data_IF_810040419781
#
_entry.id   IF_810040419781
#
_cell.length_a   1.000
_cell.length_b   1.000
_cell.length_c   1.000
_cell.angle_alpha   90.00
_cell.angle_beta   90.00
_cell.angle_gamma   90.00
#
_symmetry.space_group_name_H-M   'P 1'
#
loop_
_entity.id
_entity.type
_entity.pdbx_description
1 polymer ?
#
# COMPACT_ATOMS: atom_id res chain seq x y z
N UNK A 1 -0.13 -7.09 3.48
CA UNK A 1 -1.20 -6.29 3.41
C UNK A 1 -1.04 -5.72 2.03
N UNK A 2 -0.52 -4.18 2.35
CA UNK A 2 -0.42 -3.16 1.55
C UNK A 2 1.16 -3.36 0.50
N UNK A 3 2.17 -4.14 0.96
CA UNK A 3 3.32 -3.74 -0.34
C UNK A 3 2.91 -5.63 -0.81
N UNK A 4 2.29 -6.33 -0.58
CA UNK A 4 1.26 -7.51 -1.26
C UNK A 4 0.22 -6.93 -2.42
N UNK A 5 -0.02 -5.96 -2.07
CA UNK A 5 -1.30 -5.61 -2.53
C UNK A 5 -0.46 -4.82 -3.78
N UNK A 6 0.30 -4.18 -4.00
CA UNK A 6 0.61 -3.53 -4.85
C UNK A 6 1.69 -4.51 -6.08
N UNK A 7 2.59 -5.52 -5.76
CA UNK A 7 2.81 -6.42 -6.56
C UNK A 7 1.42 -6.68 -7.70
N UNK A 8 0.26 -6.87 -6.96
CA UNK A 8 -1.28 -7.30 -8.24
C UNK A 8 -1.14 -6.13 -8.68
N UNK A 9 -1.18 -4.73 -8.47
CA UNK A 9 -1.54 -3.46 -8.81
C UNK A 9 -0.71 -3.47 -9.68
N UNK A 10 0.70 -3.77 -9.51
CA UNK A 10 1.55 -3.71 -10.78
C UNK A 10 1.64 -4.74 -12.12
N UNK A 11 1.22 -5.95 -11.75
CA UNK A 11 0.66 -7.37 -12.65
C UNK A 11 -0.32 -6.98 -13.51
N UNK A 12 -1.15 -6.10 -13.06
CA UNK A 12 -2.54 -5.70 -14.09
C UNK A 12 -1.64 -4.13 -14.72
N UNK A 13 -0.91 -3.57 -14.32
CA UNK A 13 -0.73 -2.41 -15.25
C UNK A 13 -0.19 -2.44 -16.81
N UNK A 14 0.70 -3.96 -17.10
CA UNK A 14 0.72 -4.63 -18.27
C UNK A 14 -0.47 -4.57 -19.29
N UNK A 15 -1.42 -5.44 -18.55
CA UNK A 15 -3.13 -5.76 -19.36
C UNK A 15 -3.68 -4.78 -19.37
N UNK A 16 -3.49 -3.82 -18.72
CA UNK A 16 -4.74 -2.65 -18.61
C UNK A 16 -4.31 -0.89 -19.78
N UNK A 17 -2.60 -1.00 -19.82
CA UNK A 17 -2.63 -0.25 -20.73
C UNK A 17 -0.69 -0.11 -21.52
N UNK A 18 -1.16 0.16 -23.13
CA UNK A 18 -0.01 -0.04 -23.67
C UNK A 18 1.43 1.06 -22.89
N UNK A 19 2.03 0.42 -24.05
CA UNK A 19 3.54 0.51 -23.18
C UNK A 19 3.86 2.16 -23.06
N UNK A 20 3.10 2.62 -23.89
CA UNK A 20 3.56 4.37 -23.95
C UNK A 20 2.43 5.14 -23.07
N UNK A 21 1.41 4.29 -22.69
CA UNK A 21 0.86 4.94 -21.98
C UNK A 21 0.87 4.61 -19.83
N UNK A 22 1.55 3.47 -19.92
CA UNK A 22 1.82 2.74 -18.41
C UNK A 22 2.11 4.03 -17.54
N UNK A 23 3.33 5.25 -17.84
CA UNK A 23 3.44 6.07 -16.84
C UNK A 23 2.43 6.98 -16.62
N UNK A 24 1.12 6.96 -17.37
CA UNK A 24 0.42 7.94 -17.36
C UNK A 24 -0.64 7.04 -16.39
N UNK A 25 -1.14 6.19 -17.05
CA UNK A 25 -2.18 5.11 -16.04
C UNK A 25 -1.33 4.94 -14.29
N UNK A 26 -0.30 4.63 -14.57
CA UNK A 26 0.05 4.46 -13.43
C UNK A 26 0.52 5.45 -12.23
N UNK A 27 0.68 6.68 -12.68
CA UNK A 27 0.35 8.20 -12.39
C UNK A 27 -0.61 8.75 -11.32
N UNK A 28 -1.51 8.46 -12.36
CA UNK A 28 -3.28 8.62 -12.19
C UNK A 28 -3.53 7.29 -11.49
N UNK A 29 -3.35 6.65 -11.31
CA UNK A 29 -3.87 5.22 -10.32
C UNK A 29 -2.93 5.90 -8.85
N UNK A 30 -1.76 6.06 -8.73
CA UNK A 30 -1.41 6.34 -7.49
C UNK A 30 -1.81 7.87 -7.07
N UNK A 31 -2.11 8.60 -7.92
CA UNK A 31 -3.10 10.03 -6.97
C UNK A 31 -4.20 10.00 -6.91
N UNK A 32 -4.71 9.24 -7.81
CA UNK A 32 -6.35 8.49 -7.10
C UNK A 32 -6.35 7.83 -6.15
N UNK A 33 -5.21 7.04 -5.75
CA UNK A 33 -4.94 6.30 -4.41
C UNK A 33 -4.68 7.20 -3.03
N UNK A 34 -3.92 8.25 -3.23
CA UNK A 34 -3.72 9.73 -2.60
C UNK A 34 -4.99 10.27 -2.16
N UNK A 35 -5.84 10.71 -3.06
CA UNK A 35 -6.88 11.29 -2.75
C UNK A 35 -7.67 10.40 -2.40
N UNK A 36 -8.09 9.28 -2.76
CA UNK A 36 -8.86 8.72 -2.12
C UNK A 36 -8.44 8.17 -0.52
N UNK A 37 -7.71 7.86 -0.16
CA UNK A 37 -6.71 7.64 0.90
C UNK A 37 -7.04 8.98 1.72
N UNK A 38 -6.59 10.29 1.25
CA UNK A 38 -6.58 11.56 2.13
C UNK A 38 -7.89 11.75 2.43
N UNK A 39 -8.90 11.41 1.58
CA UNK A 39 -10.82 11.75 1.76
C UNK A 39 -11.03 10.88 2.37
N UNK A 40 -10.62 9.72 2.57
CA UNK A 40 -11.14 8.66 3.92
C UNK A 40 -10.92 9.41 4.62
N UNK A 41 -9.40 9.58 5.15
CA UNK A 41 -8.66 9.68 6.27
C UNK A 41 -9.42 11.08 6.84
N UNK A 42 -9.62 12.28 5.86
CA UNK A 42 -10.13 13.78 6.23
C UNK A 42 -12.00 13.40 6.78
N UNK A 43 -12.85 12.33 5.98
CA UNK A 43 -13.72 11.60 7.00
C UNK A 43 -13.95 11.52 7.94
N UNK A 44 -13.36 10.49 8.39
CA UNK A 44 -12.50 10.14 9.63
C UNK A 44 -11.89 11.26 10.94
N UNK A 45 -11.38 11.95 10.38
CA UNK A 45 -11.22 13.14 11.13
C UNK A 45 -12.18 13.65 11.77
N UNK A 46 -13.68 14.01 11.00
CA UNK A 46 -14.87 14.62 11.39
C UNK A 46 -15.68 13.80 12.11
N UNK A 47 -15.68 12.35 11.56
CA UNK A 47 -16.49 11.45 12.76
C UNK A 47 -15.73 11.48 13.93
N UNK A 48 -13.90 11.77 14.25
CA UNK A 48 -13.41 11.75 15.71
C UNK A 48 -13.47 12.86 16.24
N UNK A 49 -13.15 14.06 15.41
CA UNK A 49 -13.26 15.40 16.04
C UNK A 49 -14.93 16.11 16.02
N UNK A 50 -16.01 15.29 15.86
CA UNK A 50 -17.99 15.48 16.13
C UNK A 50 -18.29 14.63 16.60
N UNK A 51 -17.51 13.26 17.27
CA UNK A 51 -18.02 12.39 18.12
C UNK A 51 -19.18 12.66 19.15
N UNK A 52 -19.03 13.70 19.90
CA UNK A 52 -19.67 14.63 21.16
C UNK A 52 -21.12 14.51 20.06
N UNK A 53 -21.36 15.13 19.17
CA UNK A 53 -22.04 15.76 18.17
C UNK A 53 -23.27 15.04 18.13
N UNK A 54 -22.39 14.01 17.29
CA UNK A 54 -22.93 12.57 16.97
C UNK A 54 -23.42 11.46 17.74
N UNK A 55 -23.45 11.62 18.95
CA UNK A 55 -23.92 10.81 20.37
C UNK A 55 -23.16 9.84 20.63
N UNK A 56 -21.59 9.73 19.89
CA UNK A 56 -21.31 8.74 19.86
C UNK A 56 -19.95 9.06 21.63
N UNK A 57 -19.33 7.66 21.98
CA UNK A 57 -18.32 7.77 22.78
C UNK A 57 -16.78 7.44 21.91
N UNK A 58 -15.73 8.57 22.60
CA UNK A 58 -14.58 8.13 21.39
C UNK A 58 -14.16 6.61 21.31
N UNK A 59 -13.90 5.70 22.25
CA UNK A 59 -14.46 4.16 21.52
C UNK A 59 -15.09 3.90 20.60
N UNK A 60 -16.09 4.19 20.51
CA UNK A 60 -17.08 4.11 19.49
C UNK A 60 -16.99 4.66 18.14
N UNK A 61 -16.46 6.07 17.89
CA UNK A 61 -16.35 6.52 17.06
C UNK A 61 -14.70 6.22 16.55
N UNK A 62 -13.55 5.83 17.29
CA UNK A 62 -12.27 4.96 16.91
C UNK A 62 -12.87 3.36 15.90
N UNK A 63 -13.85 2.83 16.62
CA UNK A 63 -14.15 1.92 15.97
C UNK A 63 -14.99 2.35 14.38
N UNK A 64 -15.65 3.02 14.86
CA UNK A 64 -16.44 3.53 13.90
C UNK A 64 -15.36 3.26 12.41
N UNK A 65 -14.54 4.51 12.42
CA UNK A 65 -13.66 4.80 12.10
C UNK A 65 -13.09 3.60 11.01
N UNK A 66 -12.25 2.49 11.98
CA UNK A 66 -11.51 1.54 11.38
C UNK A 66 -12.50 0.56 10.97
N UNK A 67 -13.75 0.44 11.17
CA UNK A 67 -14.95 -0.09 10.41
C UNK A 67 -14.77 0.25 8.83
N UNK A 68 -15.10 1.56 8.64
CA UNK A 68 -15.48 2.39 7.76
C UNK A 68 -14.09 2.02 6.55
N UNK A 69 -12.92 2.18 7.48
CA UNK A 69 -11.71 2.02 6.29
C UNK A 69 -11.29 1.01 5.83
N UNK A 70 -11.85 -0.13 6.76
CA UNK A 70 -11.97 -1.56 5.72
C UNK A 70 -13.03 -1.88 5.21
N UNK A 71 -14.16 -1.16 5.16
CA UNK A 71 -15.70 -0.88 4.39
C UNK A 71 -14.83 -0.35 3.01
N UNK A 72 -14.18 1.16 3.21
CA UNK A 72 -13.79 1.93 1.75
C UNK A 72 -12.57 0.74 1.06
N UNK A 73 -11.99 0.20 1.54
CA UNK A 73 -11.00 -0.53 1.11
C UNK A 73 -11.49 -2.00 0.33
N UNK A 74 -12.32 -2.63 1.40
CA UNK A 74 -12.77 -3.53 0.64
C UNK A 74 -13.62 -3.22 -0.35
N UNK A 75 -14.41 -1.75 -0.87
CA UNK A 75 -15.64 -1.82 -1.65
C UNK A 75 -14.55 -1.54 -3.09
N UNK A 76 -13.50 -0.32 -2.59
CA UNK A 76 -12.65 -0.68 -3.88
C UNK A 76 -11.78 -2.06 -4.69
N UNK A 77 -11.69 -2.86 -3.55
CA UNK A 77 -11.00 -4.38 -3.67
C UNK A 77 -11.89 -4.69 -4.62
N UNK A 78 -13.18 -5.21 -3.82
CA UNK A 78 -14.37 -5.72 -4.62
C UNK A 78 -15.15 -5.44 -6.29
N UNK A 79 -15.05 -3.97 -6.13
CA UNK A 79 -14.88 -3.18 -7.40
C UNK A 79 -13.98 -3.36 -8.77
N UNK A 80 -12.33 -3.39 -8.07
CA UNK A 80 -11.31 -4.09 -9.14
C UNK A 80 -11.10 -5.13 -9.30
N UNK A 81 -12.14 -6.22 -8.32
CA UNK A 81 -11.75 -7.50 -8.50
C UNK A 81 -12.62 -7.85 -10.01
N UNK A 82 -13.94 -7.33 -9.78
CA UNK A 82 -15.28 -7.17 -10.43
C UNK A 82 -14.92 -6.63 -11.97
N UNK A 83 -14.13 -5.61 -12.34
CA UNK A 83 -14.03 -4.78 -13.64
C UNK A 83 -12.42 -4.77 -13.85
N UNK A 84 -11.48 -5.66 -13.16
CA UNK A 84 -10.16 -6.26 -13.96
C UNK A 84 -10.47 -7.16 -14.49
N UNK A 85 -9.93 -7.54 -15.74
CA UNK A 85 -9.97 -8.48 -16.70
C UNK A 85 -8.50 -8.83 -15.96
N UNK A 86 -9.13 -10.96 -16.05
CA UNK A 86 -8.67 -11.57 -15.86
C UNK A 86 -7.25 -11.48 -16.57
N UNK A 87 -6.15 -11.18 -15.95
CA UNK A 87 -4.60 -11.70 -17.06
C UNK A 87 -4.46 -13.06 -17.64
N UNK A 88 -4.73 -13.12 -18.75
CA UNK A 88 -4.69 -13.95 -19.57
C UNK A 88 -3.30 -14.51 -20.10
N UNK A 89 -2.41 -13.39 -19.44
CA UNK A 89 -1.39 -13.43 -19.83
C UNK A 89 -0.77 -14.40 -18.38
N UNK A 90 -0.70 -14.88 -17.70
CA UNK A 90 -0.71 -16.15 -16.78
C UNK A 90 0.96 -17.10 -17.87
N UNK A 91 2.45 -16.56 -17.94
CA UNK A 91 3.17 -17.40 -18.28
C UNK A 91 3.01 -18.41 -17.95
N UNK A 92 3.03 -19.48 -18.92
CA UNK A 92 2.61 -20.59 -18.55
C UNK A 92 3.67 -21.74 -17.73
N UNK A 93 3.51 -21.86 -16.87
CA UNK A 93 4.67 -22.67 -15.93
C UNK A 93 5.38 -23.69 -17.06
N UNK A 94 6.83 -23.22 -16.87
CA UNK A 94 8.11 -24.44 -17.39
C UNK A 94 7.42 -25.82 -17.85
N UNK A 95 7.78 -26.60 -18.64
CA UNK A 95 7.55 -27.71 -18.79
C UNK A 95 8.52 -28.91 -17.50
N UNK A 96 9.36 -28.01 -16.62
CA UNK A 96 10.14 -28.91 -15.74
C UNK A 96 9.27 -28.70 -14.69
N UNK A 97 8.43 -27.61 -14.10
CA UNK A 97 8.00 -26.94 -13.29
C UNK A 97 6.10 -27.53 -13.09
N UNK A 98 5.96 -28.28 -14.23
CA UNK A 98 4.41 -28.71 -14.44
C UNK A 98 4.01 -30.06 -13.64
N UNK A 99 4.87 -30.72 -13.13
CA UNK A 99 5.38 -31.63 -12.50
C UNK A 99 4.67 -31.56 -10.87
N UNK A 100 5.10 -30.70 -10.42
CA UNK A 100 4.57 -30.09 -9.03
C UNK A 100 3.14 -29.73 -8.65
N UNK A 101 2.67 -29.41 -8.03
CA UNK A 101 1.53 -29.03 -7.79
C UNK A 101 1.67 -27.41 -7.98
N UNK A 102 0.60 -26.94 -8.20
CA UNK A 102 0.45 -25.12 -9.37
C UNK A 102 0.98 -24.44 -8.10
N UNK A 103 0.62 -24.38 -6.95
CA UNK A 103 0.59 -23.48 -6.21
C UNK A 103 2.43 -23.61 -5.71
N UNK A 104 2.80 -24.49 -5.76
CA UNK A 104 4.31 -24.95 -5.51
C UNK A 104 5.36 -24.52 -6.37
N UNK A 105 4.67 -24.84 -7.64
CA UNK A 105 5.41 -24.74 -9.15
C UNK A 105 5.95 -23.10 -9.25
N UNK A 106 4.59 -22.30 -9.18
CA UNK A 106 5.14 -20.55 -8.74
C UNK A 106 5.73 -19.94 -8.03
N UNK A 107 5.81 -20.45 -6.93
CA UNK A 107 6.54 -20.21 -5.76
C UNK A 107 7.57 -20.69 -6.29
N UNK A 108 8.25 -22.11 -6.46
CA UNK A 108 9.65 -22.05 -6.89
C UNK A 108 10.25 -21.46 -7.39
N UNK A 109 9.00 -21.14 -9.33
CA UNK A 109 9.77 -19.96 -10.32
C UNK A 109 10.00 -18.81 -10.07
N UNK A 110 8.84 -18.00 -8.81
CA UNK A 110 9.28 -16.66 -8.33
C UNK A 110 10.76 -16.47 -7.56
N UNK A 111 10.49 -17.57 -6.54
CA UNK A 111 11.67 -17.79 -5.62
C UNK A 111 13.40 -17.69 -6.47
N UNK A 112 13.17 -18.78 -7.48
CA UNK A 112 14.46 -18.59 -8.34
C UNK A 112 14.39 -17.29 -8.91
N UNK A 113 13.55 -16.39 -9.19
CA UNK A 113 14.02 -15.64 -9.93
C UNK A 113 14.34 -14.45 -9.33
N UNK A 114 13.85 -14.45 -8.06
CA UNK A 114 14.60 -13.12 -6.80
C UNK A 114 15.98 -13.68 -6.76
N UNK A 115 16.12 -14.99 -6.86
CA UNK A 115 17.37 -15.15 -6.57
C UNK A 115 18.59 -15.07 -7.57
N UNK A 116 17.74 -15.38 -8.65
CA UNK A 116 18.66 -14.85 -9.48
C UNK A 116 19.01 -13.21 -9.90
N UNK A 117 17.89 -12.64 -9.59
CA UNK A 117 18.19 -11.37 -9.32
C UNK A 117 19.12 -10.55 -8.46
N UNK A 118 18.86 -10.98 -7.15
CA UNK A 118 19.91 -10.83 -6.25
C UNK A 118 21.06 -11.07 -6.70
N UNK A 119 21.72 -12.20 -7.61
CA UNK A 119 23.04 -12.67 -7.75
C UNK A 119 23.42 -11.70 -8.95
N UNK A 120 22.84 -11.14 -9.44
CA UNK A 120 23.23 -9.82 -10.97
C UNK A 120 23.31 -8.83 -10.13
N UNK A 121 22.39 -8.31 -8.83
CA UNK A 121 22.96 -7.32 -8.15
C UNK A 121 23.96 -6.77 -7.59
N UNK A 122 24.39 -8.39 -6.79
CA UNK A 122 25.95 -8.58 -6.26
C UNK A 122 26.80 -8.16 -7.39
N UNK A 123 26.61 -7.68 -8.31
CA UNK A 123 27.74 -7.28 -9.61
C UNK A 123 27.98 -6.00 -10.05
N UNK A 124 27.10 -5.30 -9.07
CA UNK A 124 26.45 -3.84 -9.47
C UNK A 124 26.53 -3.06 -8.31
N UNK A 125 27.77 -2.86 -7.51
CA UNK A 125 28.15 -2.30 -5.86
C UNK A 125 27.71 -1.09 -5.32
N UNK A 126 27.48 -0.34 -6.61
CA UNK A 126 26.85 1.07 -6.48
C UNK A 126 25.21 1.06 -6.02
N UNK A 127 24.68 -0.13 -7.15
CA UNK A 127 23.26 -0.15 -7.25
C UNK A 127 23.00 -0.97 -5.53
N UNK A 128 23.44 -1.52 -5.24
CA UNK A 128 23.64 -2.55 -3.90
C UNK A 128 23.56 -1.37 -2.91
N UNK A 129 24.88 -0.49 -2.69
CA UNK A 129 25.11 0.82 -1.47
C UNK A 129 23.58 1.50 -2.07
N UNK A 130 23.06 2.16 -2.87
CA UNK A 130 22.09 3.13 -2.84
C UNK A 130 20.67 2.13 -2.45
N UNK A 131 20.47 0.93 -2.80
CA UNK A 131 19.54 -0.12 -2.07
C UNK A 131 19.18 -0.08 -0.30
N UNK A 132 20.40 -0.21 0.04
CA UNK A 132 21.02 -0.32 1.31
C UNK A 132 20.81 0.87 2.09
N UNK A 133 21.05 1.99 1.14
CA UNK A 133 20.89 3.16 1.78
C UNK A 133 19.72 3.79 1.86
N UNK A 134 18.52 3.57 0.92
CA UNK A 134 17.66 3.64 0.39
C UNK A 134 16.47 2.93 1.43
N UNK A 135 16.95 1.32 1.68
CA UNK A 135 16.16 1.05 2.98
C UNK A 135 16.13 1.30 4.20
N UNK A 136 17.55 1.95 4.57
CA UNK A 136 17.63 2.68 5.87
C UNK A 136 17.41 4.12 5.88
N UNK A 137 16.88 4.89 5.28
CA UNK A 137 16.41 6.45 4.65
C UNK A 137 14.89 5.94 4.94
N UNK A 138 14.13 4.78 4.26
CA UNK A 138 12.92 4.77 4.32
C UNK A 138 12.42 3.78 5.74
N UNK A 139 12.97 3.31 6.31
CA UNK A 139 12.77 2.82 7.65
C UNK A 139 12.89 3.60 8.65
N UNK A 140 14.18 4.90 8.23
CA UNK A 140 13.96 6.05 8.83
C UNK A 140 13.10 6.98 9.52
N UNK A 141 12.31 6.95 7.53
CA UNK A 141 11.25 8.34 7.82
C UNK A 141 9.94 7.07 8.31
N UNK A 142 9.62 5.98 7.89
CA UNK A 142 8.59 5.71 8.34
C UNK A 142 8.71 5.44 10.32
N UNK A 143 10.13 5.61 10.59
CA UNK A 143 9.83 5.34 12.14
C UNK A 143 9.63 6.67 12.51
N UNK A 144 10.57 7.90 12.29
CA UNK A 144 10.00 9.59 11.99
C UNK A 144 8.51 9.35 12.55
N UNK A 145 7.80 9.36 11.38
CA UNK A 145 6.60 9.93 11.24
C UNK A 145 5.64 8.79 12.51
N UNK A 146 5.82 7.73 12.89
CA UNK A 146 5.19 7.00 13.43
C UNK A 146 5.72 7.72 15.08
N UNK A 147 7.05 7.69 15.54
CA UNK A 147 7.54 8.55 16.75
C UNK A 147 6.74 9.99 17.28
N UNK A 148 6.25 10.17 15.73
CA UNK A 148 6.01 11.93 16.09
C UNK A 148 4.72 11.93 16.47
N UNK A 149 3.96 10.96 15.94
CA UNK A 149 2.82 10.31 16.30
C UNK A 149 2.37 10.44 18.22
N UNK A 150 3.49 9.53 18.20
CA UNK A 150 3.14 9.05 19.55
C UNK A 150 3.86 9.95 20.41
N UNK A 151 4.86 10.87 19.95
CA UNK A 151 5.76 11.81 21.09
C UNK A 151 4.48 12.17 21.14
N UNK A 152 3.48 13.14 20.20
CA UNK A 152 2.26 14.69 20.31
C UNK A 152 1.40 13.80 21.23
N UNK A 153 1.44 12.98 20.94
CA UNK A 153 0.29 12.16 22.11
C UNK A 153 0.46 12.02 23.47
N UNK A 154 1.81 11.43 23.66
CA UNK A 154 1.98 11.36 25.51
C UNK A 154 3.03 12.58 25.91
N UNK A 155 3.57 13.13 25.29
CA UNK A 155 4.41 13.74 25.63
C UNK A 155 4.14 15.35 25.69
N UNK A 156 3.25 15.53 24.80
CA UNK A 156 2.88 17.30 24.19
C UNK A 156 1.56 16.92 24.41
N UNK A 157 0.59 16.03 24.57
CA UNK A 157 -0.71 15.80 25.44
C UNK A 157 -1.83 16.47 24.04
N UNK A 158 -1.18 16.10 22.90
CA UNK A 158 -2.25 16.41 21.54
C UNK A 158 -3.31 15.58 21.44
N UNK A 159 -4.41 16.40 21.92
CA UNK A 159 -5.70 15.45 21.62
C UNK A 159 -5.53 14.46 19.89
N UNK A 160 -6.27 13.48 19.60
CA UNK A 160 -6.40 12.82 18.24
C UNK A 160 -6.61 13.39 17.62
N UNK A 161 -7.70 14.20 17.03
CA UNK A 161 -8.35 15.40 16.55
C UNK A 161 -6.94 15.81 15.53
N UNK A 162 -6.47 16.58 16.32
CA UNK A 162 -5.12 17.73 16.24
C UNK A 162 -3.73 17.04 15.83
N UNK A 163 -3.54 15.66 16.29
CA UNK A 163 -2.57 14.66 15.62
C UNK A 163 -3.39 14.38 14.15
N UNK A 164 -4.65 13.77 13.79
CA UNK A 164 -4.95 13.65 12.64
C UNK A 164 -4.49 14.56 12.01
N UNK A 165 -5.66 16.03 12.56
CA UNK A 165 -5.13 16.89 10.94
C UNK A 165 -3.71 17.60 10.82
N UNK A 166 -2.65 17.05 11.67
CA UNK A 166 -1.17 17.42 11.54
C UNK A 166 -0.93 16.38 10.36
N UNK A 167 -1.67 15.22 10.23
CA UNK A 167 -1.34 14.31 9.93
C UNK A 167 -2.00 14.43 8.25
N UNK A 168 -2.60 14.86 8.06
CA UNK A 168 -3.94 14.60 7.26
C UNK A 168 -3.16 16.28 6.28
N UNK A 169 -2.28 17.31 6.71
CA UNK A 169 -1.64 18.41 6.28
C UNK A 169 -0.11 18.31 5.90
N UNK A 170 0.26 17.11 6.58
CA UNK A 170 1.47 16.52 6.21
C UNK A 170 1.74 16.00 4.64
N UNK A 171 0.69 15.17 4.62
CA UNK A 171 0.56 14.28 3.87
C UNK A 171 -0.16 14.76 2.15
N UNK A 172 -0.69 15.76 2.08
CA UNK A 172 -1.28 16.80 0.81
C UNK A 172 -0.63 17.62 0.52
#
# INVERSE_FOLDING_TARGET
>A
GFVGANVFYDAFLPVIARREERDRVSSLGYAAGYLGGGLHFGLSLLVVAFHHRLGLTAPAAARLVMASAGLWWAGFALAAAGRLPEGRRGRRLPPALRRLRLGAGYAVLGLRRVGRTLRRLRRLPNLLLFLAAFFAYNDGIQTVVRMAAIYGRQELGLAPAVLMGALLVAQA
#
